data_IF_727806457585
#
_entry.id   IF_727806457585
#
_cell.length_a   1.000
_cell.length_b   1.000
_cell.length_c   1.000
_cell.angle_alpha   90.00
_cell.angle_beta   90.00
_cell.angle_gamma   90.00
#
_symmetry.space_group_name_H-M   'P 1'
#
loop_
_entity.id
_entity.type
_entity.pdbx_description
1 polymer ?
#
# COMPACT_ATOMS: atom_id res chain seq x y z
N UNK A 1 3.08 3.02 10.17
CA UNK A 1 1.69 4.06 10.34
C UNK A 1 1.39 3.81 8.25
N UNK A 2 0.18 4.13 8.65
CA UNK A 2 -0.16 3.86 7.48
C UNK A 2 -1.14 5.57 7.26
N UNK A 3 -0.82 5.93 5.43
CA UNK A 3 -1.42 7.36 5.52
C UNK A 3 -1.87 7.11 4.13
N UNK A 4 -2.84 8.20 4.33
CA UNK A 4 -3.70 7.94 2.59
C UNK A 4 -3.96 9.28 2.06
N UNK A 5 -3.31 9.24 1.08
CA UNK A 5 -3.56 11.12 0.14
C UNK A 5 -4.22 11.28 -0.93
N UNK A 6 -5.63 12.03 -0.76
CA UNK A 6 -6.08 12.19 -1.70
C UNK A 6 -6.17 13.19 -3.17
N UNK A 7 -5.88 13.21 -3.61
CA UNK A 7 -5.33 13.90 -5.20
C UNK A 7 -6.97 14.20 -5.75
N UNK A 8 -6.88 15.63 -6.61
CA UNK A 8 -8.02 15.52 -7.97
C UNK A 8 -6.75 15.43 -9.11
N UNK A 9 -6.86 14.54 -10.06
CA UNK A 9 -6.09 14.27 -10.78
C UNK A 9 -7.53 14.09 -12.30
N UNK A 10 -7.69 15.55 -13.15
CA UNK A 10 -7.97 15.55 -14.24
C UNK A 10 -9.77 15.75 -13.97
N UNK A 11 -10.34 15.79 -12.40
CA UNK A 11 -11.23 16.45 -12.12
C UNK A 11 -12.06 15.22 -11.18
N UNK A 12 -11.19 14.02 -11.49
CA UNK A 12 -11.37 12.82 -10.64
C UNK A 12 -10.54 12.80 -9.50
N UNK A 13 -11.13 12.31 -8.15
CA UNK A 13 -10.30 12.03 -6.96
C UNK A 13 -9.98 10.46 -6.82
N UNK A 14 -8.38 10.70 -6.43
CA UNK A 14 -7.47 9.63 -6.75
C UNK A 14 -6.81 9.70 -5.27
N UNK A 15 -6.95 8.34 -4.59
CA UNK A 15 -6.45 8.18 -3.41
C UNK A 15 -5.15 7.12 -3.29
N UNK A 16 -4.03 7.13 -3.08
CA UNK A 16 -2.88 6.57 -2.90
C UNK A 16 -3.08 6.41 -1.66
N UNK A 17 -1.92 5.52 -1.18
CA UNK A 17 -2.01 4.65 -0.09
C UNK A 17 -0.46 4.63 0.35
N UNK A 18 0.37 5.12 1.68
CA UNK A 18 1.39 4.61 2.26
C UNK A 18 1.59 4.05 3.56
N UNK A 19 2.34 3.17 3.38
CA UNK A 19 2.66 2.83 4.86
C UNK A 19 4.24 2.65 5.20
N UNK A 20 5.07 3.13 6.42
CA UNK A 20 6.00 2.76 6.83
C UNK A 20 6.19 2.39 8.29
N UNK A 21 7.38 1.21 8.13
CA UNK A 21 7.81 0.74 9.92
C UNK A 21 8.88 0.85 9.81
N UNK A 22 9.35 1.04 10.90
CA UNK A 22 11.31 0.58 11.23
C UNK A 22 11.06 -0.89 11.54
N UNK A 23 11.70 -1.85 11.57
CA UNK A 23 11.88 -3.07 12.13
C UNK A 23 13.27 -3.52 12.25
N UNK A 24 13.59 -3.25 13.66
CA UNK A 24 15.05 -3.39 14.21
C UNK A 24 16.00 -2.00 13.56
N UNK A 25 16.71 -2.66 12.36
CA UNK A 25 17.96 -1.68 11.97
C UNK A 25 17.34 -1.35 10.50
N UNK A 26 16.07 -1.97 10.17
CA UNK A 26 15.62 -2.15 8.47
C UNK A 26 14.81 -1.11 8.88
N UNK A 27 14.00 -0.54 7.68
CA UNK A 27 12.85 0.45 7.37
C UNK A 27 12.13 -0.36 6.16
N UNK A 28 11.07 -0.63 6.24
CA UNK A 28 9.79 -1.12 5.49
C UNK A 28 9.16 -0.09 5.12
N UNK A 29 8.76 0.60 3.29
CA UNK A 29 8.14 1.59 2.94
C UNK A 29 7.15 0.85 1.71
N UNK A 30 6.13 1.37 2.11
CA UNK A 30 4.95 0.51 1.27
C UNK A 30 4.12 1.95 0.17
N UNK A 31 3.61 1.80 -0.69
CA UNK A 31 2.69 2.26 -1.73
C UNK A 31 1.63 2.05 -2.71
N UNK A 32 1.09 1.86 -2.71
CA UNK A 32 -0.66 1.39 -3.90
C UNK A 32 -1.42 2.45 -4.35
N UNK A 33 -0.87 2.63 -5.55
CA UNK A 33 -1.58 3.09 -6.39
C UNK A 33 -3.00 2.67 -6.48
N UNK A 34 -4.20 2.88 -7.20
CA UNK A 34 -5.57 2.19 -7.48
C UNK A 34 -5.66 2.15 -8.85
N UNK A 35 -4.78 1.71 -9.69
CA UNK A 35 -4.72 1.72 -10.84
C UNK A 35 -5.87 0.34 -11.31
N UNK A 36 -6.59 1.31 -12.01
CA UNK A 36 -7.87 -0.08 -12.56
C UNK A 36 -7.41 -0.64 -13.79
N UNK A 37 -6.64 -1.68 -14.06
CA UNK A 37 -6.53 -2.58 -14.96
C UNK A 37 -7.94 -3.63 -15.06
N UNK A 38 -8.42 -3.25 -16.51
CA UNK A 38 -9.63 -4.75 -16.39
C UNK A 38 -9.11 -5.97 -17.42
N UNK A 39 -8.21 -5.98 -18.06
CA UNK A 39 -7.51 -7.07 -18.12
C UNK A 39 -7.59 -8.42 -17.08
N UNK A 40 -7.20 -7.50 -15.49
CA UNK A 40 -6.49 -8.39 -14.45
C UNK A 40 -8.30 -8.76 -13.31
N UNK A 41 -8.78 -9.69 -13.97
CA UNK A 41 -10.04 -10.56 -12.91
C UNK A 41 -9.87 -10.36 -10.85
N UNK A 42 -8.22 -10.85 -10.48
CA UNK A 42 -8.15 -10.56 -9.50
C UNK A 42 -8.38 -9.00 -8.51
N UNK A 43 -8.86 -8.45 -8.58
CA UNK A 43 -8.85 -7.40 -7.28
C UNK A 43 -8.52 -6.86 -5.43
N UNK A 44 -7.63 -7.01 -5.45
CA UNK A 44 -7.58 -6.03 -3.96
C UNK A 44 -8.38 -4.76 -4.13
N UNK A 45 -8.96 -4.81 -2.11
CA UNK A 45 -9.87 -4.16 -2.15
C UNK A 45 -8.70 -3.23 -0.93
N UNK A 46 -8.40 -1.78 -1.35
CA UNK A 46 -8.02 -0.66 -0.50
C UNK A 46 -8.76 -0.19 0.40
N UNK A 47 -7.80 -0.28 1.83
CA UNK A 47 -6.49 -0.02 1.75
C UNK A 47 -6.32 -1.31 2.49
N UNK A 48 -7.21 -2.26 2.59
CA UNK A 48 -7.08 -4.03 3.30
C UNK A 48 -6.08 -4.27 2.90
N UNK A 49 -6.03 -4.89 1.46
CA UNK A 49 -5.15 -5.66 0.69
C UNK A 49 -3.73 -5.02 0.44
N UNK A 50 -3.87 -4.25 0.60
CA UNK A 50 -2.31 -3.39 0.50
C UNK A 50 -1.71 -3.29 2.24
N UNK A 51 -2.40 -3.00 3.58
CA UNK A 51 -2.00 -3.26 4.47
C UNK A 51 -1.65 -4.73 5.06
N UNK A 52 -2.48 -5.48 4.62
CA UNK A 52 -1.98 -7.20 4.70
C UNK A 52 -0.73 -7.35 4.18
N UNK A 53 -0.28 -6.95 2.79
CA UNK A 53 0.59 -7.17 2.22
C UNK A 53 2.32 -6.70 2.66
N UNK A 54 1.85 -5.43 3.38
CA UNK A 54 2.63 -4.21 3.64
C UNK A 54 3.02 -5.40 4.80
N UNK A 55 2.30 -5.74 6.22
CA UNK A 55 2.16 -6.69 7.44
C UNK A 55 3.23 -7.73 7.04
N UNK A 56 2.93 -8.42 6.06
CA UNK A 56 3.60 -9.69 5.84
C UNK A 56 4.96 -9.33 5.50
N UNK A 57 5.23 -8.38 4.32
CA UNK A 57 6.92 -8.00 4.18
C UNK A 57 7.51 -7.36 5.77
N UNK A 58 6.63 -6.86 6.18
CA UNK A 58 7.34 -6.44 7.95
C UNK A 58 8.03 -7.47 8.62
N UNK A 59 6.96 -8.19 8.43
CA UNK A 59 7.42 -9.71 9.43
C UNK A 59 8.34 -10.33 8.58
N UNK A 60 8.62 -10.67 7.26
CA UNK A 60 9.87 -11.32 6.78
C UNK A 60 10.77 -10.48 7.06
N UNK A 61 10.73 -9.38 7.08
CA UNK A 61 11.99 -8.33 7.60
C UNK A 61 12.51 -8.46 8.75
N UNK A 62 11.54 -8.82 9.66
CA UNK A 62 12.34 -9.07 11.34
C UNK A 62 12.66 -10.33 11.73
N UNK A 63 12.35 -11.35 10.63
CA UNK A 63 12.71 -12.81 10.53
C UNK A 63 14.22 -12.93 10.38
N UNK A 64 14.59 -12.19 9.57
CA UNK A 64 16.25 -11.90 8.54
C UNK A 64 17.22 -11.35 9.79
#
# INVERSE_FOLDING_TARGET
MAYQQTMQLGGQEQSIFFAFENVGSWAVFGIAFPTQDPSIAAKGALPQTFLDVFGAQAERVSTR
#
